data_IF_180335389037
#
_entry.id   IF_180335389037
#
_cell.length_a   1.000
_cell.length_b   1.000
_cell.length_c   1.000
_cell.angle_alpha   90.00
_cell.angle_beta   90.00
_cell.angle_gamma   90.00
#
_symmetry.space_group_name_H-M   'P 1'
#
loop_
_entity.id
_entity.type
_entity.pdbx_description
1 polymer ?
#
# COMPACT_ATOMS: atom_id res chain seq x y z
N UNK A 1 -9.87 -12.47 37.87
CA UNK A 1 -9.86 -10.64 36.67
C UNK A 1 -9.13 -10.99 35.46
N UNK A 2 -8.10 -12.45 35.54
CA UNK A 2 -6.94 -12.80 34.33
C UNK A 2 -7.95 -12.46 32.68
N UNK A 3 -9.67 -13.31 32.96
CA UNK A 3 -10.22 -13.57 31.55
C UNK A 3 -10.27 -11.95 31.34
N UNK A 4 -10.77 -11.27 32.39
CA UNK A 4 -11.40 -9.44 31.44
C UNK A 4 -10.05 -9.03 30.88
N UNK A 5 -9.00 -9.12 31.29
CA UNK A 5 -7.61 -8.33 31.01
C UNK A 5 -7.58 -9.06 29.60
N UNK A 6 -7.43 -10.57 29.62
CA UNK A 6 -7.84 -11.03 28.28
C UNK A 6 -8.64 -10.68 27.34
N UNK A 7 -9.26 -10.34 27.48
CA UNK A 7 -10.62 -10.25 26.45
C UNK A 7 -10.74 -8.76 26.08
N UNK A 8 -9.70 -8.02 26.79
CA UNK A 8 -9.51 -6.53 26.57
C UNK A 8 -8.49 -6.26 25.86
N UNK A 9 -7.26 -6.83 26.05
CA UNK A 9 -6.12 -6.89 24.91
C UNK A 9 -6.96 -8.23 23.68
N UNK A 10 -6.99 -9.03 24.04
CA UNK A 10 -7.88 -10.01 22.18
C UNK A 10 -8.52 -9.22 21.84
N UNK A 11 -9.53 -8.08 22.60
CA UNK A 11 -10.06 -6.96 21.43
C UNK A 11 -9.74 -6.32 20.75
N UNK A 12 -8.45 -5.48 21.39
CA UNK A 12 -7.76 -4.71 20.34
C UNK A 12 -7.03 -5.48 19.51
N UNK A 13 -5.94 -6.06 19.80
CA UNK A 13 -5.51 -7.43 18.86
C UNK A 13 -6.48 -7.99 17.68
N UNK A 14 -7.55 -8.08 18.29
CA UNK A 14 -9.00 -8.54 17.02
C UNK A 14 -8.82 -7.23 15.93
N UNK A 15 -8.89 -6.11 16.48
CA UNK A 15 -9.16 -4.86 16.05
C UNK A 15 -8.48 -4.05 15.38
N UNK A 16 -6.92 -4.81 15.69
CA UNK A 16 -5.79 -4.48 14.85
C UNK A 16 -5.47 -4.65 13.79
N UNK A 17 -5.66 -6.47 13.90
CA UNK A 17 -5.85 -7.35 12.89
C UNK A 17 -6.42 -7.20 11.90
N UNK A 18 -7.75 -6.97 12.14
CA UNK A 18 -9.05 -6.82 11.39
C UNK A 18 -8.96 -5.67 10.58
N UNK A 19 -8.46 -4.20 11.07
CA UNK A 19 -7.91 -2.92 10.08
C UNK A 19 -6.87 -3.47 9.10
N UNK A 20 -5.92 -4.05 9.40
CA UNK A 20 -4.95 -4.60 9.15
C UNK A 20 -5.13 -4.78 7.43
N UNK A 21 -6.04 -6.54 7.89
CA UNK A 21 -6.44 -6.95 7.03
C UNK A 21 -6.77 -6.62 6.28
N UNK A 22 -8.63 -5.95 5.85
CA UNK A 22 -9.08 -5.00 5.53
C UNK A 22 -7.99 -3.94 4.59
N UNK A 23 -6.85 -3.57 5.05
CA UNK A 23 -5.85 -2.18 4.58
C UNK A 23 -5.34 -3.02 3.04
N UNK A 24 -5.09 -4.35 3.26
CA UNK A 24 -3.93 -5.31 2.69
C UNK A 24 -5.38 -5.87 1.42
N UNK A 25 -6.81 -6.14 1.69
CA UNK A 25 -7.08 -6.75 0.98
C UNK A 25 -7.93 -5.36 0.06
N UNK A 26 -8.52 -4.10 0.54
CA UNK A 26 -8.23 -2.98 -0.25
C UNK A 26 -7.29 -2.51 -1.19
N UNK A 27 -6.08 -2.66 -0.64
CA UNK A 27 -4.53 -2.34 -1.59
C UNK A 27 -5.01 -3.38 -2.43
N UNK A 28 -5.15 -4.52 -2.48
CA UNK A 28 -4.78 -5.79 -3.32
C UNK A 28 -5.55 -5.40 -4.59
N UNK A 29 -7.26 -4.87 -4.30
CA UNK A 29 -8.35 -4.78 -5.21
C UNK A 29 -8.00 -3.48 -5.84
N UNK A 30 -7.54 -2.64 -5.63
CA UNK A 30 -7.08 -1.42 -6.32
C UNK A 30 -6.09 -1.04 -7.48
N UNK A 31 -4.85 -2.02 -6.94
CA UNK A 31 -4.01 -2.25 -7.19
C UNK A 31 -3.84 -3.01 -8.30
N UNK A 32 -4.75 -4.18 -8.44
CA UNK A 32 -4.68 -4.92 -9.41
C UNK A 32 -5.68 -3.73 -10.75
N UNK A 33 -6.71 -3.04 -10.13
CA UNK A 33 -7.19 -2.53 -11.03
C UNK A 33 -6.61 -1.09 -11.95
N UNK A 34 -6.37 -0.79 -10.91
CA UNK A 34 -5.37 0.76 -12.11
C UNK A 34 -4.38 0.21 -12.56
N UNK A 35 -3.78 -0.80 -12.62
CA UNK A 35 -2.48 -1.49 -13.44
C UNK A 35 -2.96 -2.28 -14.24
N UNK A 36 -3.91 -2.55 -14.61
CA UNK A 36 -4.82 -3.09 -15.38
C UNK A 36 -5.28 -1.86 -16.32
N UNK A 37 -5.69 -0.74 -16.04
CA UNK A 37 -5.55 0.49 -16.75
C UNK A 37 -4.28 1.21 -16.93
N UNK A 38 -3.37 1.43 -16.61
CA UNK A 38 -2.14 1.89 -17.03
C UNK A 38 -1.69 0.92 -18.25
N UNK A 39 -2.08 -0.85 -17.78
CA UNK A 39 -1.73 -1.37 -18.49
C UNK A 39 -2.45 -1.16 -20.05
N UNK A 40 -3.40 -1.03 -20.15
CA UNK A 40 -4.30 -0.55 -21.23
C UNK A 40 -3.70 0.77 -21.85
N UNK A 41 -3.76 1.68 -21.04
CA UNK A 41 -3.72 3.08 -21.59
C UNK A 41 -2.34 2.86 -22.39
N UNK A 42 -1.34 2.42 -21.70
CA UNK A 42 0.26 1.96 -22.48
C UNK A 42 0.11 1.60 -23.92
N UNK A 43 -0.46 0.31 -24.05
CA UNK A 43 -0.62 -0.30 -24.79
C UNK A 43 -1.60 0.91 -26.34
N UNK A 44 -2.24 1.16 -25.65
CA UNK A 44 -3.08 2.36 -26.51
C UNK A 44 -2.09 3.46 -26.93
N UNK A 45 -1.43 4.05 -25.95
CA UNK A 45 -0.44 4.87 -27.04
C UNK A 45 0.50 4.07 -27.70
N UNK A 46 0.91 2.58 -27.76
CA UNK A 46 1.94 2.13 -28.47
C UNK A 46 0.61 2.14 -29.85
N UNK A 47 0.04 1.07 -29.92
CA UNK A 47 -0.96 1.19 -31.21
C UNK A 47 -1.48 2.52 -32.06
N UNK A 48 -1.39 3.66 -31.20
CA UNK A 48 -1.52 5.11 -31.63
C UNK A 48 -0.51 5.45 -32.42
N UNK A 49 0.69 5.29 -31.78
CA UNK A 49 2.17 5.62 -32.54
C UNK A 49 2.54 4.78 -33.97
N UNK A 50 2.19 3.20 -33.98
CA UNK A 50 1.99 2.75 -34.47
C UNK A 50 1.58 3.21 -35.58
N UNK A 51 -0.36 3.97 -35.71
CA UNK A 51 -0.99 4.26 -37.08
C UNK A 51 -0.64 4.87 -37.32
N UNK A 52 0.25 5.83 -36.52
CA UNK A 52 0.50 7.33 -36.60
C UNK A 52 1.64 7.36 -38.20
N UNK A 53 2.73 6.36 -37.56
CA UNK A 53 3.91 5.73 -38.05
C UNK A 53 3.81 5.18 -39.22
N UNK A 54 2.63 4.26 -39.56
CA UNK A 54 2.18 3.68 -40.81
C UNK A 54 2.35 4.61 -41.76
N UNK A 55 1.29 5.94 -41.38
CA UNK A 55 0.91 6.85 -42.37
C UNK A 55 1.54 7.95 -42.66
N UNK A 56 2.80 8.18 -41.88
CA UNK A 56 3.86 8.72 -42.34
C UNK A 56 4.50 8.08 -43.07
N UNK A 57 5.33 7.16 -42.99
CA UNK A 57 5.90 6.44 -43.74
C UNK A 57 5.23 6.43 -45.17
N UNK A 58 3.77 6.13 -44.93
CA UNK A 58 3.48 6.11 -46.17
C UNK A 58 3.38 7.28 -47.07
N UNK A 59 3.13 8.95 -46.14
CA UNK A 59 3.68 9.78 -46.97
C UNK A 59 3.95 10.26 -47.71
N UNK A 60 5.57 9.85 -46.90
CA UNK A 60 7.03 9.75 -47.41
C UNK A 60 7.21 8.94 -48.68
N UNK A 61 6.43 8.22 -48.33
CA UNK A 61 7.04 7.03 -50.11
C UNK A 61 6.25 7.63 -51.26
N UNK A 62 4.88 8.49 -50.92
CA UNK A 62 4.10 8.71 -51.75
C UNK A 62 4.81 10.29 -52.35
N UNK A 63 5.55 11.05 -51.44
CA UNK A 63 6.30 12.08 -51.64
C UNK A 63 7.79 11.92 -52.55
N UNK A 64 8.48 10.52 -52.02
CA UNK A 64 9.84 10.16 -52.71
C UNK A 64 9.23 9.64 -54.39
N UNK A 65 8.08 9.25 -54.89
CA UNK A 65 7.17 8.23 -55.75
C UNK A 65 7.31 9.88 -56.73
N UNK A 66 6.70 11.31 -56.36
CA UNK A 66 6.13 12.44 -56.79
C UNK A 66 7.83 12.61 -57.46
N UNK A 67 8.57 12.88 -56.75
CA UNK A 67 10.39 13.38 -56.97
C UNK A 67 10.90 12.57 -57.50
N UNK A 68 10.72 11.04 -58.19
CA UNK A 68 11.81 10.83 -58.58
C UNK A 68 11.87 11.42 -60.24
N UNK A 69 12.75 11.57 -60.89
CA UNK A 69 12.53 12.25 -62.44
C UNK A 69 12.57 11.34 -63.21
N UNK A 70 13.17 10.02 -63.35
CA UNK A 70 13.51 9.05 -64.49
C UNK A 70 13.12 7.58 -63.99
N UNK A 71 12.02 7.32 -63.19
CA UNK A 71 12.15 5.81 -62.98
C UNK A 71 10.93 5.60 -63.13
N UNK A 72 10.27 3.76 -63.83
CA UNK A 72 8.81 3.24 -63.61
C UNK A 72 8.10 3.66 -62.58
N UNK A 73 7.32 4.57 -62.37
CA UNK A 73 6.69 4.65 -61.00
C UNK A 73 6.28 3.47 -60.31
N UNK A 74 6.20 2.90 -58.74
CA UNK A 74 6.45 2.24 -58.45
C UNK A 74 5.05 2.54 -57.45
N UNK A 75 4.12 2.47 -57.50
CA UNK A 75 3.02 2.99 -56.45
C UNK A 75 3.00 3.06 -55.17
N UNK A 76 2.85 3.11 -54.08
CA UNK A 76 3.03 2.66 -53.02
C UNK A 76 2.10 2.21 -52.67
N UNK A 77 2.44 1.04 -51.97
CA UNK A 77 1.11 0.55 -51.17
C UNK A 77 0.58 0.59 -49.95
N UNK A 78 -0.55 0.44 -49.10
CA UNK A 78 -0.86 0.79 -48.21
C UNK A 78 -1.31 -0.79 -47.46
N UNK A 79 -1.06 -1.17 -46.48
CA UNK A 79 -1.23 -2.19 -45.88
C UNK A 79 -2.74 -1.90 -44.87
N UNK A 80 -3.83 -1.69 -45.82
CA UNK A 80 -4.99 -0.66 -44.68
C UNK A 80 -5.75 -1.68 -44.00
N UNK A 81 -5.27 -3.38 -44.03
CA UNK A 81 -6.03 -4.10 -43.28
C UNK A 81 -5.34 -4.32 -42.29
N UNK A 82 -3.79 -4.04 -41.62
CA UNK A 82 -3.07 -4.15 -40.75
C UNK A 82 -3.29 -2.95 -40.06
N UNK A 83 -3.90 -2.14 -40.72
CA UNK A 83 -3.81 -0.64 -40.29
C UNK A 83 -5.40 -0.67 -39.23
N UNK A 84 -6.23 -0.96 -39.76
CA UNK A 84 -7.68 -1.40 -39.44
C UNK A 84 -7.64 -2.19 -38.69
N UNK A 85 -6.94 -3.38 -37.91
CA UNK A 85 -6.95 -4.04 -37.27
C UNK A 85 -6.23 -3.89 -35.93
N UNK A 86 -5.00 -2.72 -36.11
CA UNK A 86 -4.55 -1.92 -34.96
C UNK A 86 -5.86 -0.93 -34.73
N UNK A 87 -6.27 -0.12 -35.34
CA UNK A 87 -7.31 0.50 -35.50
C UNK A 87 -8.79 0.01 -34.43
N UNK A 88 -9.13 -0.70 -34.68
CA UNK A 88 -10.22 -1.62 -34.27
C UNK A 88 -9.83 -1.91 -32.48
N UNK A 89 -8.74 -2.33 -32.45
CA UNK A 89 -7.93 -3.01 -31.29
C UNK A 89 -7.99 -1.97 -30.29
N UNK A 90 -7.08 -0.84 -30.38
CA UNK A 90 -7.54 0.40 -30.22
C UNK A 90 -8.73 1.19 -29.76
N UNK A 91 -9.58 0.97 -30.61
CA UNK A 91 -11.10 1.85 -30.69
C UNK A 91 -11.74 0.86 -29.28
N UNK A 92 -11.05 -0.52 -29.19
CA UNK A 92 -12.05 -1.18 -28.44
C UNK A 92 -11.42 -1.07 -26.85
N UNK A 93 -10.40 -0.45 -26.59
CA UNK A 93 -9.94 0.01 -25.36
C UNK A 93 -10.85 1.33 -24.82
N UNK A 94 -11.46 2.35 -25.72
CA UNK A 94 -12.23 2.90 -25.40
C UNK A 94 -13.76 3.37 -24.68
N UNK A 95 -13.54 3.48 -23.93
CA UNK A 95 -15.12 3.44 -22.76
C UNK A 95 -15.72 5.33 -22.68
N UNK A 96 -15.13 6.24 -23.19
CA UNK A 96 -15.23 7.56 -23.07
C UNK A 96 -16.11 8.04 -23.92
N UNK A 97 -16.69 8.90 -23.90
CA UNK A 97 -17.52 9.81 -24.90
C UNK A 97 -16.47 10.48 -25.75
N UNK A 98 -15.17 11.04 -24.75
CA UNK A 98 -14.54 11.79 -25.44
C UNK A 98 -13.54 11.10 -26.74
N UNK A 99 -12.77 10.12 -25.51
CA UNK A 99 -11.97 8.79 -26.75
C UNK A 99 -12.79 8.47 -27.61
N UNK A 100 -13.93 7.93 -27.07
CA UNK A 100 -14.79 7.52 -28.42
C UNK A 100 -14.94 9.03 -29.75
N UNK A 101 -15.05 9.68 -29.47
CA UNK A 101 -15.26 10.82 -30.42
C UNK A 101 -14.05 11.08 -31.19
N UNK A 102 -13.02 11.40 -30.34
CA UNK A 102 -11.75 11.37 -30.41
C UNK A 102 -10.94 10.20 -31.67
N UNK A 103 -11.08 9.39 -31.42
CA UNK A 103 -10.88 7.64 -32.40
C UNK A 103 -12.12 7.51 -33.67
N UNK A 104 -13.13 8.01 -33.66
CA UNK A 104 -13.86 8.26 -34.67
C UNK A 104 -13.43 9.47 -35.75
N UNK A 105 -12.89 10.42 -34.89
CA UNK A 105 -12.33 11.64 -36.05
C UNK A 105 -10.74 10.89 -36.74
N UNK A 106 -9.85 10.43 -35.86
CA UNK A 106 -8.85 10.05 -36.53
C UNK A 106 -9.49 8.63 -37.57
N UNK A 107 -10.10 7.38 -37.74
CA UNK A 107 -10.76 7.24 -38.78
C UNK A 107 -11.51 7.72 -40.07
N UNK A 108 -12.20 9.04 -39.86
CA UNK A 108 -12.84 9.61 -40.65
C UNK A 108 -11.38 10.29 -41.08
N UNK A 109 -10.86 10.70 -40.64
CA UNK A 109 -9.44 11.92 -41.51
C UNK A 109 -8.79 10.97 -41.93
N UNK A 110 -8.37 10.11 -41.70
CA UNK A 110 -7.50 8.56 -42.24
C UNK A 110 -8.47 8.26 -43.87
N UNK A 111 -9.86 8.28 -43.39
CA UNK A 111 -10.68 7.76 -44.63
C UNK A 111 -10.44 8.90 -45.77
N UNK A 112 -10.43 10.11 -45.27
CA UNK A 112 -10.24 11.04 -46.38
C UNK A 112 -8.91 10.96 -46.91
N UNK A 113 -8.11 11.18 -45.96
CA UNK A 113 -6.31 10.88 -46.66
C UNK A 113 -6.23 9.56 -47.53
N UNK A 114 -7.14 8.74 -47.25
CA UNK A 114 -6.52 7.20 -48.30
C UNK A 114 -7.22 7.69 -49.46
N UNK A 115 -8.79 8.32 -49.11
CA UNK A 115 -9.22 8.24 -50.70
C UNK A 115 -8.39 9.39 -51.82
N UNK A 116 -8.21 10.43 -51.01
CA UNK A 116 -7.03 11.27 -51.48
C UNK A 116 -5.86 10.64 -52.49
N UNK A 117 -4.90 9.84 -51.44
CA UNK A 117 -3.83 9.01 -51.99
C UNK A 117 -4.57 8.16 -53.46
N UNK A 118 -5.25 7.48 -53.17
CA UNK A 118 -5.50 6.89 -54.54
C UNK A 118 -5.93 7.51 -55.79
N UNK A 119 -5.86 8.98 -55.82
CA UNK A 119 -5.64 9.66 -57.07
C UNK A 119 -4.46 9.49 -57.63
N UNK A 120 -3.57 9.05 -56.69
CA UNK A 120 -1.89 9.14 -57.25
C UNK A 120 -1.55 8.52 -58.40
N UNK A 121 -1.97 7.70 -58.56
CA UNK A 121 -1.77 6.79 -60.13
C UNK A 121 -2.16 7.65 -60.96
N UNK A 122 -4.08 8.18 -61.18
CA UNK A 122 -4.06 9.14 -62.37
C UNK A 122 -2.89 10.85 -62.44
N UNK A 123 -2.80 11.04 -60.89
CA UNK A 123 -2.08 12.43 -61.05
C UNK A 123 -0.47 12.06 -61.65
N UNK A 124 -0.27 11.14 -61.17
CA UNK A 124 1.31 10.84 -61.85
C UNK A 124 1.32 9.93 -63.92
N UNK A 125 0.51 9.86 -63.80
CA UNK A 125 0.15 9.41 -65.35
C UNK A 125 -0.28 10.72 -66.35
N UNK A 126 -0.87 11.71 -64.96
CA UNK A 126 -1.27 12.88 -66.14
C UNK A 126 -0.68 13.74 -66.58
N UNK A 127 -0.19 14.04 -67.90
CA UNK A 127 0.30 15.56 -68.43
C UNK A 127 0.00 16.94 -67.81
N UNK A 128 -1.21 17.05 -67.69
CA UNK A 128 -1.98 18.24 -66.92
C UNK A 128 -1.59 18.61 -65.81
N UNK A 129 -1.31 17.49 -64.96
CA UNK A 129 -1.35 17.85 -63.64
C UNK A 129 -0.18 17.84 -62.72
N UNK A 130 0.23 19.14 -62.15
CA UNK A 130 1.49 19.11 -61.77
C UNK A 130 1.44 18.40 -60.24
N UNK A 131 2.00 17.25 -60.04
CA UNK A 131 1.91 15.96 -58.64
C UNK A 131 2.46 16.45 -57.99
N UNK A 132 3.61 17.27 -57.52
CA UNK A 132 4.02 18.22 -56.37
C UNK A 132 2.81 19.17 -55.89
N UNK A 133 2.06 19.76 -56.86
CA UNK A 133 1.09 21.18 -56.40
C UNK A 133 0.08 19.90 -55.55
N UNK A 134 -0.34 18.91 -56.00
CA UNK A 134 -1.32 18.29 -56.12
C UNK A 134 -0.99 17.66 -54.49
N UNK A 135 0.53 17.45 -54.11
CA UNK A 135 0.99 16.87 -53.24
C UNK A 135 0.80 17.77 -51.92
N UNK A 136 0.93 19.23 -52.50
CA UNK A 136 1.00 20.00 -51.51
C UNK A 136 0.23 21.00 -51.05
N UNK A 137 -1.13 20.75 -51.82
CA UNK A 137 -2.20 21.15 -51.83
C UNK A 137 -3.34 20.57 -51.51
N UNK A 138 -3.51 19.13 -51.83
CA UNK A 138 -4.55 18.13 -51.53
C UNK A 138 -4.00 16.97 -50.80
N UNK A 139 -3.08 16.55 -51.02
CA UNK A 139 -2.96 14.85 -49.79
C UNK A 139 -2.59 15.38 -48.78
N UNK A 140 -1.38 16.43 -48.58
CA UNK A 140 -1.01 17.06 -47.45
C UNK A 140 -1.90 17.46 -46.35
N UNK A 141 -2.77 18.42 -46.70
CA UNK A 141 -3.90 18.87 -45.60
C UNK A 141 -4.62 17.64 -45.03
N UNK A 142 -4.96 16.72 -46.24
CA UNK A 142 -5.54 15.63 -45.45
C UNK A 142 -5.07 15.00 -44.55
N UNK A 143 -4.24 14.70 -45.06
CA UNK A 143 -2.86 14.17 -43.94
C UNK A 143 -2.55 15.18 -42.72
N UNK A 144 -2.78 16.30 -42.88
CA UNK A 144 -2.09 17.16 -41.78
C UNK A 144 -3.65 16.81 -40.68
N UNK A 145 -4.71 16.80 -41.48
CA UNK A 145 -6.44 16.47 -40.61
C UNK A 145 -5.94 15.41 -39.87
N UNK A 146 -5.31 14.19 -40.80
CA UNK A 146 -5.59 13.13 -39.65
C UNK A 146 -4.80 12.93 -38.27
N UNK A 147 -3.44 13.71 -38.94
CA UNK A 147 -2.12 13.55 -37.96
C UNK A 147 -2.32 14.83 -36.30
N UNK A 148 -3.50 15.43 -37.10
CA UNK A 148 -4.22 16.06 -35.66
C UNK A 148 -5.25 15.52 -34.87
N UNK A 149 -6.06 15.14 -35.48
CA UNK A 149 -6.77 13.89 -34.86
C UNK A 149 -6.57 13.03 -34.21
N UNK A 150 -5.09 12.50 -34.89
CA UNK A 150 -4.52 11.71 -33.75
C UNK A 150 -3.44 12.00 -32.57
N UNK A 151 -3.01 13.48 -32.49
CA UNK A 151 -2.49 13.89 -31.48
C UNK A 151 -3.41 13.98 -30.50
N UNK A 152 -4.13 15.09 -31.08
CA UNK A 152 -5.84 15.11 -30.20
C UNK A 152 -5.74 13.68 -29.61
N UNK A 153 -6.21 12.71 -29.81
CA UNK A 153 -6.42 11.12 -29.21
C UNK A 153 -5.56 10.77 -28.26
N UNK A 154 -3.60 10.85 -29.07
CA UNK A 154 -2.95 10.69 -27.74
C UNK A 154 -3.12 11.71 -26.67
N UNK A 155 -3.46 12.91 -26.56
CA UNK A 155 -3.43 13.74 -25.46
C UNK A 155 -4.38 13.29 -24.63
N UNK A 156 -5.71 12.89 -25.02
CA UNK A 156 -6.65 12.02 -24.38
C UNK A 156 -5.73 10.40 -23.83
N UNK A 157 -5.37 9.52 -24.67
CA UNK A 157 -4.85 8.61 -23.53
C UNK A 157 -3.65 9.01 -22.80
N UNK A 158 -2.63 10.25 -23.00
CA UNK A 158 -1.49 10.65 -22.24
C UNK A 158 -2.06 10.95 -20.76
N UNK A 159 -3.43 11.63 -21.19
CA UNK A 159 -4.22 12.44 -19.59
C UNK A 159 -4.93 11.67 -18.78
N UNK A 160 -5.35 10.83 -19.48
CA UNK A 160 -5.60 8.96 -18.95
C UNK A 160 -5.11 8.45 -17.97
N UNK A 161 -3.91 8.63 -19.08
CA UNK A 161 -2.35 7.43 -18.35
C UNK A 161 -2.18 8.20 -16.73
N UNK A 162 -1.76 9.65 -17.28
CA UNK A 162 -1.75 10.52 -15.92
C UNK A 162 -2.72 10.41 -14.83
N UNK A 163 -3.80 10.90 -15.34
CA UNK A 163 -4.99 10.62 -14.04
C UNK A 163 -4.90 9.20 -13.03
N UNK A 164 -4.60 8.20 -13.81
CA UNK A 164 -4.98 6.50 -13.74
C UNK A 164 -3.28 6.91 -12.39
N UNK A 165 -2.38 6.97 -12.97
CA UNK A 165 -0.94 7.18 -12.25
C UNK A 165 -1.37 8.07 -10.82
N UNK A 166 -2.31 9.45 -10.96
CA UNK A 166 -2.19 9.88 -9.77
C UNK A 166 -3.15 9.36 -8.98
N UNK A 167 -3.81 8.68 -9.67
CA UNK A 167 -4.72 8.07 -8.77
C UNK A 167 -4.77 6.08 -8.54
N UNK A 168 -3.32 5.62 -8.53
CA UNK A 168 -2.81 4.97 -8.31
C UNK A 168 -1.92 5.19 -6.74
N UNK A 169 -0.93 6.19 -6.95
CA UNK A 169 -0.31 6.93 -6.01
C UNK A 169 -0.88 6.72 -5.11
N UNK A 170 -2.52 7.81 -4.87
CA UNK A 170 -3.46 8.17 -3.97
C UNK A 170 -4.28 7.21 -3.55
N UNK A 171 -4.03 6.46 -4.36
CA UNK A 171 -4.94 5.06 -3.47
C UNK A 171 -3.73 4.17 -3.01
N UNK A 172 -2.59 4.19 -3.42
CA UNK A 172 -1.59 3.15 -2.79
C UNK A 172 -1.49 3.42 -0.91
N UNK A 173 -1.56 5.40 -1.21
CA UNK A 173 -0.97 5.57 0.16
C UNK A 173 -2.70 5.66 1.59
N UNK A 174 -3.68 6.03 0.70
CA UNK A 174 -4.80 5.66 1.30
C UNK A 174 -5.25 4.24 1.72
N UNK A 175 -4.91 3.46 1.18
CA UNK A 175 -4.77 1.92 1.44
C UNK A 175 -3.91 1.22 2.37
N UNK A 176 -2.39 2.09 2.26
CA UNK A 176 -1.80 1.86 3.50
C UNK A 176 -1.80 2.38 4.80
N UNK A 177 -2.33 3.20 4.75
CA UNK A 177 -2.17 4.44 5.67
C UNK A 177 -3.40 3.90 6.90
N UNK A 178 -4.08 2.69 7.24
CA UNK A 178 -4.49 2.18 8.33
C UNK A 178 -4.04 0.99 8.68
N UNK A 179 -3.05 0.11 7.59
CA UNK A 179 -1.93 -0.50 7.88
C UNK A 179 -1.06 -0.10 8.91
N UNK A 180 -0.50 1.41 8.38
CA UNK A 180 0.42 1.79 9.41
C UNK A 180 -0.13 2.39 11.11
N UNK A 181 -1.23 2.85 10.62
CA UNK A 181 -1.54 3.26 11.72
C UNK A 181 -2.18 2.76 13.11
N UNK A 182 -2.22 1.06 12.23
CA UNK A 182 -2.63 0.04 13.66
C UNK A 182 -1.45 -0.34 14.17
N UNK A 183 -0.16 -0.18 13.04
CA UNK A 183 1.07 -0.71 13.79
C UNK A 183 1.82 0.32 14.78
N UNK A 184 1.33 1.93 14.57
CA UNK A 184 1.81 2.69 15.48
C UNK A 184 0.81 2.68 16.59
N UNK A 185 -0.30 2.67 17.09
CA UNK A 185 -1.21 1.88 17.96
C UNK A 185 -0.79 1.00 18.50
N UNK A 186 -0.31 -0.17 18.06
CA UNK A 186 0.09 -0.97 18.21
C UNK A 186 1.04 -1.13 19.73
N UNK A 187 2.25 -0.35 19.15
CA UNK A 187 3.29 -0.16 19.40
C UNK A 187 3.23 0.35 21.01
N UNK A 188 2.33 1.63 20.87
CA UNK A 188 1.58 2.44 21.85
C UNK A 188 0.95 1.65 22.94
N UNK A 189 0.15 0.43 22.56
CA UNK A 189 -0.73 -0.06 23.24
C UNK A 189 0.76 -1.11 24.43
N UNK A 190 1.43 -1.98 23.76
CA UNK A 190 2.90 -2.48 23.91
C UNK A 190 3.55 -1.83 25.17
N UNK A 191 3.99 -0.52 24.72
CA UNK A 191 4.77 0.26 26.05
C UNK A 191 3.45 0.34 26.93
N UNK A 192 2.36 0.85 26.62
CA UNK A 192 1.24 0.87 27.66
C UNK A 192 1.26 -0.21 28.80
N UNK A 193 1.03 -1.00 28.06
CA UNK A 193 1.06 -2.98 28.72
C UNK A 193 2.61 -2.79 29.52
N UNK A 194 3.17 -2.61 29.12
CA UNK A 194 4.77 -3.20 29.39
C UNK A 194 4.81 -2.01 30.82
N UNK A 195 3.93 -0.51 30.44
CA UNK A 195 4.05 0.23 32.12
C UNK A 195 3.56 -0.40 33.47
N UNK A 196 2.38 -0.47 32.12
CA UNK A 196 0.72 -1.51 33.28
C UNK A 196 1.63 -2.69 34.52
N UNK A 197 2.25 -3.64 33.83
CA UNK A 197 2.63 -4.77 33.92
C UNK A 197 3.98 -4.28 34.72
N UNK A 198 4.93 -3.37 34.70
CA UNK A 198 5.85 -3.02 35.98
C UNK A 198 5.86 -2.36 36.72
N UNK A 199 4.47 -1.95 36.59
CA UNK A 199 3.98 -0.32 37.34
C UNK A 199 3.10 -1.42 38.84
N UNK A 200 2.05 -2.05 38.26
CA UNK A 200 1.70 -3.11 38.95
C UNK A 200 1.72 -4.04 39.76
N UNK A 201 2.32 -4.46 38.87
CA UNK A 201 3.01 -6.50 38.79
C UNK A 201 4.67 -6.31 39.63
N UNK A 202 5.64 -6.03 38.43
CA UNK A 202 6.79 -6.40 39.17
C UNK A 202 7.64 -5.78 39.94
N UNK A 203 6.98 -4.18 40.22
CA UNK A 203 7.67 -3.10 41.39
C UNK A 203 6.95 -3.72 42.93
N UNK A 204 5.78 -4.43 43.28
CA UNK A 204 5.20 -4.52 43.92
C UNK A 204 5.99 -5.78 44.36
N UNK A 205 6.31 -6.55 43.16
CA UNK A 205 7.49 -8.09 43.65
C UNK A 205 8.44 -7.87 44.38
N UNK A 206 9.05 -6.66 44.06
CA UNK A 206 10.21 -6.19 44.28
C UNK A 206 10.18 -5.78 45.72
N UNK A 207 9.04 -4.92 45.87
CA UNK A 207 9.08 -4.48 46.94
C UNK A 207 8.71 -5.39 48.69
N UNK A 208 8.05 -6.59 47.70
CA UNK A 208 7.79 -7.56 48.83
C UNK A 208 9.06 -8.18 48.71
N UNK A 209 9.96 -8.74 47.66
CA UNK A 209 11.04 -9.28 47.63
C UNK A 209 12.38 -8.60 48.97
N UNK A 210 12.18 -7.29 49.02
CA UNK A 210 13.02 -6.54 49.74
C UNK A 210 12.18 -6.69 51.36
N UNK A 211 10.99 -6.44 51.67
CA UNK A 211 10.36 -7.00 52.84
C UNK A 211 11.01 -8.60 53.27
N UNK A 212 10.79 -9.31 52.79
CA UNK A 212 11.64 -10.76 53.06
C UNK A 212 12.73 -11.04 53.32
N UNK A 213 13.51 -10.00 52.59
CA UNK A 213 14.91 -10.22 52.89
C UNK A 213 15.50 -9.55 53.56
N UNK A 214 14.85 -7.96 53.95
CA UNK A 214 15.32 -7.27 55.37
C UNK A 214 14.44 -8.45 56.54
N UNK A 215 13.70 -9.20 56.46
CA UNK A 215 13.34 -9.27 57.82
C UNK A 215 14.01 -10.77 57.77
N UNK A 216 14.68 -11.60 57.06
CA UNK A 216 15.20 -12.55 57.03
C UNK A 216 17.15 -12.45 57.55
N UNK A 217 17.40 -10.96 56.87
CA UNK A 217 19.03 -10.74 57.40
C UNK A 217 19.01 -9.70 58.70
N UNK A 218 18.14 -9.19 58.80
CA UNK A 218 18.05 -7.93 59.96
C UNK A 218 17.06 -8.46 60.80
N UNK A 219 15.88 -9.02 61.08
CA UNK A 219 15.35 -9.22 61.97
C UNK A 219 14.56 -8.24 62.11
N UNK A 220 13.95 -7.10 61.28
CA UNK A 220 13.25 -6.27 61.03
C UNK A 220 11.68 -6.75 60.63
N UNK A 221 10.71 -6.09 61.06
CA UNK A 221 8.91 -6.52 60.65
C UNK A 221 8.85 -5.81 59.36
N UNK A 222 8.10 -7.04 59.02
CA UNK A 222 7.79 -7.40 57.64
C UNK A 222 6.60 -6.19 57.42
N UNK A 223 6.58 -4.96 56.43
CA UNK A 223 5.52 -3.82 56.25
C UNK A 223 5.35 -3.05 54.79
N UNK A 224 5.32 -4.36 53.99
CA UNK A 224 4.83 -4.11 52.52
C UNK A 224 3.50 -4.02 52.46
N UNK A 225 2.79 -3.41 51.97
CA UNK A 225 1.98 -2.99 51.40
C UNK A 225 1.66 -3.04 50.11
N UNK A 226 0.76 -3.98 49.55
CA UNK A 226 0.60 -4.27 48.33
C UNK A 226 -1.14 -3.03 47.75
N UNK A 227 -1.11 -2.62 46.87
CA UNK A 227 -2.52 -2.02 46.75
C UNK A 227 -2.90 -2.48 45.33
N UNK A 228 -4.56 -2.97 45.54
CA UNK A 228 -4.91 -3.84 44.93
C UNK A 228 -6.16 -4.76 45.85
N UNK A 229 -6.89 -5.54 44.95
CA UNK A 229 -7.95 -6.50 44.91
C UNK A 229 -7.82 -8.07 44.45
N UNK A 230 -6.32 -8.24 44.16
CA UNK A 230 -6.51 -9.03 43.10
C UNK A 230 -4.81 -10.41 44.07
N UNK A 231 -4.47 -11.36 43.13
CA UNK A 231 -3.82 -12.25 44.06
C UNK A 231 -2.90 -12.07 44.58
N UNK A 232 -1.88 -10.79 44.06
CA UNK A 232 -0.99 -10.54 44.54
C UNK A 232 -1.49 -9.42 46.36
N UNK A 233 -2.44 -9.03 46.30
CA UNK A 233 -2.81 -8.78 48.00
C UNK A 233 -2.55 -9.71 48.44
N UNK A 234 -3.34 -10.92 48.28
CA UNK A 234 -3.62 -12.06 48.62
C UNK A 234 -2.53 -12.63 49.17
N UNK A 235 -1.27 -12.83 48.20
CA UNK A 235 0.48 -13.48 48.44
C UNK A 235 1.03 -12.30 49.53
N UNK A 236 0.36 -11.06 49.41
CA UNK A 236 0.80 -9.96 50.39
C UNK A 236 0.48 -10.40 51.67
N UNK A 237 -0.73 -10.40 52.21
CA UNK A 237 -1.22 -10.57 53.20
C UNK A 237 -0.67 -12.11 53.86
N UNK A 238 -0.61 -13.39 53.03
CA UNK A 238 -0.19 -14.87 53.03
C UNK A 238 1.15 -14.72 54.09
N UNK A 239 2.37 -13.97 52.83
CA UNK A 239 3.68 -13.55 53.47
C UNK A 239 3.92 -13.07 54.63
N UNK A 240 2.99 -11.82 54.81
CA UNK A 240 2.80 -10.77 56.17
C UNK A 240 2.48 -11.26 57.42
N UNK A 241 1.36 -12.09 57.74
CA UNK A 241 1.13 -13.52 58.70
C UNK A 241 2.14 -14.48 58.83
N UNK A 242 2.85 -15.30 57.86
CA UNK A 242 3.19 -16.30 57.97
C UNK A 242 5.05 -15.45 58.42
N UNK A 243 5.40 -14.48 58.26
CA UNK A 243 6.53 -13.92 59.13
C UNK A 243 6.14 -12.96 60.43
N UNK A 244 4.82 -12.69 60.17
CA UNK A 244 4.35 -12.15 61.90
C UNK A 244 4.59 -13.43 63.03
N UNK A 245 3.78 -14.81 62.43
CA UNK A 245 3.75 -16.17 63.33
C UNK A 245 5.45 -16.34 63.77
N UNK A 246 5.84 -16.17 62.92
CA UNK A 246 7.78 -16.42 62.77
C UNK A 246 8.54 -15.64 63.97
N UNK A 247 7.89 -14.41 63.68
CA UNK A 247 8.48 -13.49 64.74
C UNK A 247 7.91 -13.80 65.95
N UNK A 248 6.56 -13.54 66.06
CA UNK A 248 6.30 -14.63 67.82
C UNK A 248 6.71 -16.04 68.33
N UNK A 249 6.97 -16.72 67.00
CA UNK A 249 7.43 -17.97 68.01
C UNK A 249 8.76 -18.04 68.21
N UNK A 250 9.87 -17.09 67.30
CA UNK A 250 11.20 -16.93 67.70
C UNK A 250 11.18 -16.14 69.13
N UNK A 251 10.46 -15.57 69.74
CA UNK A 251 10.30 -14.25 70.53
C UNK A 251 9.56 -15.34 71.91
N UNK A 252 8.96 -16.44 71.66
CA UNK A 252 8.50 -17.69 72.58
C UNK A 252 9.26 -18.36 72.74
N UNK A 253 9.92 -18.84 72.08
CA UNK A 253 11.03 -19.92 71.79
C UNK A 253 12.53 -18.73 73.22
N UNK A 254 12.77 -17.70 72.68
CA UNK A 254 13.54 -17.06 73.55
C UNK A 254 13.38 -17.10 74.67
N UNK A 255 12.15 -16.52 75.62
CA UNK A 255 11.92 -16.41 76.92
C UNK A 255 12.03 -17.38 77.02
N UNK A 256 11.24 -18.86 76.16
CA UNK A 256 11.70 -20.47 77.44
C UNK A 256 13.25 -20.57 76.94
N UNK A 257 13.90 -20.48 76.59
CA UNK A 257 14.92 -20.87 76.64
C UNK A 257 15.78 -19.68 78.01
N UNK A 258 15.01 -18.42 77.68
CA UNK A 258 15.60 -17.92 79.19
C UNK A 258 15.40 -18.11 80.67
N UNK A 259 13.72 -18.59 80.27
CA UNK A 259 13.52 -19.28 81.61
C UNK A 259 13.96 -20.59 82.22
N UNK A 260 14.26 -21.33 81.22
CA UNK A 260 14.89 -22.70 81.78
C UNK A 260 16.77 -22.45 81.89
N UNK A 261 16.94 -21.39 81.47
CA UNK A 261 18.08 -21.39 82.21
C UNK A 261 18.17 -20.50 83.94
N UNK A 262 16.96 -20.15 83.82
CA UNK A 262 16.81 -19.31 84.87
C UNK A 262 16.52 -20.43 85.93
N UNK A 263 15.55 -21.22 85.37
CA UNK A 263 15.34 -22.94 86.66
C UNK A 263 16.65 -23.51 86.92
N UNK A 264 17.39 -23.70 85.92
CA UNK A 264 18.45 -24.36 86.36
C UNK A 264 19.30 -23.79 87.22
N UNK A 265 19.93 -22.69 86.39
CA UNK A 265 20.35 -21.37 87.65
C UNK A 265 19.90 -21.89 89.46
N UNK A 266 18.87 -21.39 89.43
CA UNK A 266 17.59 -21.67 90.50
C UNK A 266 17.86 -23.35 91.50
N UNK A 267 17.83 -23.86 90.31
CA UNK A 267 18.24 -26.13 91.24
C UNK A 267 19.39 -25.78 91.35
N UNK A 268 20.37 -25.26 90.63
CA UNK A 268 21.86 -25.54 91.22
C UNK A 268 22.46 -24.63 92.31
N UNK A 269 21.25 -23.83 92.83
CA UNK A 269 21.21 -22.92 94.00
C UNK A 269 20.58 -23.46 95.75
N UNK A 270 19.96 -24.48 95.25
CA UNK A 270 18.98 -25.51 95.88
C UNK A 270 19.63 -26.69 96.62
N UNK A 271 20.61 -27.29 96.00
CA UNK A 271 21.19 -28.35 96.25
C UNK A 271 22.37 -28.18 97.15
#
# INVERSE_FOLDING_TARGET
MKVKLSLGLGSIAAILLLSSVISVLEYGRMSNYVSELIATDINSINKSQQLSAACEEYNLKILATIGAEDSLYVLPAFDSVAFMSEYNALRSSFNSASTVSAADSVISSFSSYMRTSLELGKVIESDFIDSRQWFFERLQPDFQRFRTATESLNNLIYKDLKDNSETFQDGFYRSIMPGIVSVGVGLLLVVLLAFFIISYYVNPIYRMDDGVWNYLKFGRRYTCTVDGDDELVSINKGVSEIVEENMELKKRLTKLREEREKFIESSQNQG
#
